data_IF_997446524351
#
_entry.id   IF_997446524351
#
_cell.length_a   1.000
_cell.length_b   1.000
_cell.length_c   1.000
_cell.angle_alpha   90.00
_cell.angle_beta   90.00
_cell.angle_gamma   90.00
#
_symmetry.space_group_name_H-M   'P 1'
#
loop_
_entity.id
_entity.type
_entity.pdbx_description
1 polymer ?
#
# COMPACT_ATOMS: atom_id res chain seq x y z
N UNK A 1 4.89 -26.49 6.88
CA UNK A 1 4.71 -25.18 7.56
C UNK A 1 5.58 -24.17 7.17
N UNK A 2 6.63 -23.97 6.14
CA UNK A 2 7.24 -22.91 5.97
C UNK A 2 6.65 -22.11 4.65
N UNK A 3 5.97 -22.68 4.12
CA UNK A 3 5.75 -22.10 2.32
C UNK A 3 3.98 -21.00 3.35
N UNK A 4 3.79 -20.84 4.02
CA UNK A 4 2.61 -20.28 4.80
C UNK A 4 3.10 -18.84 5.35
N UNK A 5 4.07 -19.50 5.69
CA UNK A 5 4.54 -18.14 6.70
C UNK A 5 5.64 -17.00 5.34
N UNK A 6 6.09 -17.81 4.48
CA UNK A 6 6.77 -16.73 3.37
C UNK A 6 5.61 -15.91 3.06
N UNK A 7 4.14 -16.42 2.84
CA UNK A 7 3.67 -15.88 1.58
C UNK A 7 2.81 -14.45 2.20
N UNK A 8 1.92 -14.48 3.00
CA UNK A 8 1.62 -13.06 3.83
C UNK A 8 2.86 -12.27 3.41
N UNK A 9 4.06 -12.35 3.92
CA UNK A 9 4.83 -11.36 4.30
C UNK A 9 6.16 -11.40 3.36
N UNK A 10 6.07 -12.22 2.26
CA UNK A 10 6.43 -12.01 0.79
C UNK A 10 7.10 -11.12 0.80
N UNK A 11 8.27 -10.43 0.10
CA UNK A 11 8.77 -9.38 -0.03
C UNK A 11 9.08 -8.74 -1.21
N UNK A 12 8.85 -10.06 -2.39
CA UNK A 12 8.79 -9.73 -3.73
C UNK A 12 7.97 -10.68 -4.17
N UNK A 13 6.59 -11.21 -4.81
CA UNK A 13 5.84 -11.34 -5.68
C UNK A 13 5.87 -11.57 -7.29
N UNK A 14 5.78 -12.11 -7.80
CA UNK A 14 5.81 -11.94 -9.43
C UNK A 14 4.63 -13.20 -10.03
N UNK A 15 4.03 -12.78 -11.15
CA UNK A 15 3.26 -13.34 -11.54
C UNK A 15 3.62 -14.09 -12.56
N UNK A 16 3.55 -15.27 -12.87
CA UNK A 16 4.41 -16.04 -14.22
C UNK A 16 3.45 -15.48 -15.73
N UNK A 17 4.13 -15.45 -16.36
CA UNK A 17 3.91 -15.01 -17.67
C UNK A 17 2.61 -15.70 -18.56
N UNK A 18 2.61 -17.41 -18.15
CA UNK A 18 1.89 -18.28 -18.81
C UNK A 18 0.88 -18.90 -18.07
N UNK A 19 1.29 -19.17 -16.56
CA UNK A 19 0.08 -19.42 -15.98
C UNK A 19 -0.52 -18.44 -15.27
N UNK A 20 -0.14 -17.39 -15.48
CA UNK A 20 -1.00 -15.92 -14.66
C UNK A 20 -0.71 -16.06 -13.45
N UNK A 21 -0.28 -17.29 -12.35
CA UNK A 21 -0.27 -17.69 -11.38
C UNK A 21 0.97 -16.76 -10.49
N UNK A 22 0.33 -16.28 -9.21
CA UNK A 22 1.95 -15.02 -8.33
C UNK A 22 2.21 -16.11 -7.57
N UNK A 23 3.76 -16.25 -8.01
CA UNK A 23 4.51 -16.79 -6.89
C UNK A 23 5.43 -16.08 -5.91
N UNK A 24 5.58 -16.29 -4.68
CA UNK A 24 6.70 -15.26 -4.09
C UNK A 24 8.04 -15.82 -4.33
N UNK A 25 8.69 -14.89 -4.37
CA UNK A 25 10.26 -15.28 -4.62
C UNK A 25 11.83 -14.30 -3.38
N UNK A 26 12.38 -15.23 -3.37
CA UNK A 26 13.15 -14.71 -2.45
C UNK A 26 14.35 -13.61 -3.44
N UNK A 27 13.95 -12.84 -2.47
CA UNK A 27 14.63 -10.79 -3.30
C UNK A 27 16.24 -11.39 -2.41
N UNK A 28 17.18 -11.53 -2.97
CA UNK A 28 18.67 -11.76 -2.58
C UNK A 28 19.48 -11.51 -3.20
N UNK A 29 19.81 -9.94 -3.67
CA UNK A 29 20.73 -9.36 -4.73
C UNK A 29 22.18 -9.83 -3.98
N UNK A 30 23.07 -10.09 -5.03
CA UNK A 30 24.65 -10.72 -4.73
C UNK A 30 24.91 -8.89 -4.08
N UNK A 31 24.50 -7.66 -4.47
CA UNK A 31 24.86 -6.43 -3.94
C UNK A 31 23.49 -5.84 -3.69
N UNK A 32 23.00 -5.72 -2.14
CA UNK A 32 21.80 -5.29 -1.56
C UNK A 32 21.99 -3.88 -2.27
N UNK A 33 21.08 -3.41 -2.60
CA UNK A 33 20.62 -1.77 -2.62
C UNK A 33 20.77 -0.84 -1.60
N UNK A 34 21.72 0.14 -1.94
CA UNK A 34 22.97 1.27 -0.96
C UNK A 34 21.99 2.78 -1.28
N UNK A 35 21.05 2.96 -0.16
CA UNK A 35 20.30 4.27 0.01
C UNK A 35 22.15 5.61 0.08
N UNK A 36 22.10 6.48 -1.37
CA UNK A 36 22.78 7.32 -1.49
C UNK A 36 22.84 8.55 -0.02
N UNK A 37 21.69 8.86 -0.34
CA UNK A 37 20.83 10.13 0.63
C UNK A 37 20.49 8.81 1.88
N UNK A 38 21.34 8.77 2.47
CA UNK A 38 21.38 7.93 4.00
C UNK A 38 20.40 8.38 4.63
N UNK A 39 20.46 9.87 4.91
CA UNK A 39 19.13 10.52 5.84
C UNK A 39 18.67 11.42 4.91
N UNK A 40 17.40 11.40 4.98
CA UNK A 40 16.62 12.39 4.61
C UNK A 40 15.61 13.40 5.11
N UNK A 41 15.17 14.72 5.84
CA UNK A 41 14.27 15.03 6.32
C UNK A 41 13.53 15.72 5.34
N UNK A 42 12.24 15.86 5.43
CA UNK A 42 11.25 16.37 4.62
C UNK A 42 11.40 18.67 5.39
N UNK A 43 11.05 18.89 4.09
CA UNK A 43 10.75 20.32 4.40
C UNK A 43 9.93 20.59 5.57
N UNK A 44 10.07 21.94 6.05
CA UNK A 44 8.93 21.95 7.56
C UNK A 44 7.84 22.94 6.84
N UNK A 45 8.52 23.30 5.59
CA UNK A 45 7.44 24.59 4.48
C UNK A 45 5.97 23.59 4.11
N UNK A 46 5.11 24.20 3.50
CA UNK A 46 3.75 23.49 3.39
C UNK A 46 4.12 22.31 1.98
N UNK A 47 3.73 21.25 2.68
CA UNK A 47 3.83 20.26 1.06
C UNK A 47 3.01 20.54 0.09
N UNK A 48 3.71 20.37 -1.02
CA UNK A 48 3.57 20.41 -2.54
C UNK A 48 3.11 19.46 -3.28
N UNK A 49 2.45 18.52 -3.13
CA UNK A 49 2.16 17.07 -3.06
C UNK A 49 2.18 17.07 -4.56
N UNK A 50 2.53 16.13 -5.33
CA UNK A 50 1.98 15.80 -6.72
C UNK A 50 1.68 14.00 -7.02
N UNK A 51 0.28 14.01 -6.55
CA UNK A 51 -0.28 12.50 -6.97
C UNK A 51 0.16 11.52 -8.23
N UNK A 52 0.88 10.15 -7.94
CA UNK A 52 0.77 9.98 -9.07
C UNK A 52 1.01 8.14 -9.41
N UNK A 53 0.65 7.22 -10.41
CA UNK A 53 0.68 6.40 -10.49
C UNK A 53 1.79 5.93 -11.60
N UNK A 54 2.43 5.04 -10.95
CA UNK A 54 3.80 5.00 -12.33
C UNK A 54 3.23 4.66 -12.78
N UNK A 55 2.64 3.57 -12.89
CA UNK A 55 1.91 2.63 -14.67
C UNK A 55 1.46 3.54 -15.60
N UNK A 56 0.74 4.90 -15.39
CA UNK A 56 0.14 5.60 -16.38
C UNK A 56 0.97 6.91 -15.94
N UNK A 57 2.21 7.48 -15.49
CA UNK A 57 2.47 8.35 -15.55
C UNK A 57 3.76 8.48 -16.70
N UNK A 58 3.54 8.36 -18.04
CA UNK A 58 4.20 8.19 -19.62
C UNK A 58 2.98 8.62 -20.19
N UNK A 59 3.36 8.41 -21.63
CA UNK A 59 3.13 8.82 -22.80
C UNK A 59 2.54 7.83 -23.80
N UNK A 60 3.59 6.86 -23.85
CA UNK A 60 3.52 5.68 -23.88
C UNK A 60 2.19 4.49 -23.97
N UNK A 61 2.04 4.45 -25.05
CA UNK A 61 0.57 3.06 -24.80
C UNK A 61 1.03 1.83 -23.59
N UNK A 62 1.94 1.98 -22.61
CA UNK A 62 2.10 0.79 -21.70
C UNK A 62 2.42 0.87 -20.35
N UNK A 63 2.53 0.03 -19.55
CA UNK A 63 2.55 0.15 -18.40
C UNK A 63 4.01 0.88 -18.05
N UNK A 64 4.18 1.73 -17.27
CA UNK A 64 5.37 2.37 -17.16
C UNK A 64 6.18 1.58 -15.83
N UNK A 65 7.49 2.25 -15.51
CA UNK A 65 8.50 1.13 -14.77
C UNK A 65 8.83 2.42 -13.65
N UNK A 66 9.44 1.79 -12.64
CA UNK A 66 9.98 2.72 -11.41
C UNK A 66 10.91 3.33 -12.12
N UNK A 67 11.76 2.79 -12.67
CA UNK A 67 12.95 3.45 -13.82
C UNK A 67 12.57 4.88 -14.89
N UNK A 68 11.65 4.06 -15.37
CA UNK A 68 11.42 5.42 -16.54
C UNK A 68 10.55 6.64 -15.60
N UNK A 69 9.80 6.12 -14.73
CA UNK A 69 9.69 7.15 -13.67
C UNK A 69 10.14 8.40 -12.94
N UNK A 70 11.58 7.66 -12.67
CA UNK A 70 12.56 8.32 -11.99
C UNK A 70 13.23 8.99 -12.83
N UNK A 71 13.79 8.27 -14.37
CA UNK A 71 14.23 9.28 -15.12
C UNK A 71 13.58 10.44 -16.03
N UNK A 72 12.02 9.72 -16.29
CA UNK A 72 11.75 10.80 -17.07
C UNK A 72 10.64 12.04 -16.18
N UNK A 73 9.48 11.01 -15.46
CA UNK A 73 8.83 12.16 -14.72
C UNK A 73 9.23 13.11 -13.66
N UNK A 74 10.10 12.15 -12.75
CA UNK A 74 10.50 12.99 -11.32
C UNK A 74 11.04 14.44 -11.53
N UNK A 75 11.92 14.25 -12.63
CA UNK A 75 12.63 15.41 -12.71
C UNK A 75 11.79 16.78 -13.16
N UNK A 76 10.79 16.26 -14.18
CA UNK A 76 9.76 17.33 -14.27
C UNK A 76 8.85 18.00 -13.56
N UNK A 77 8.39 16.83 -11.99
CA UNK A 77 7.73 17.23 -11.16
C UNK A 77 9.05 18.37 -9.83
N UNK A 78 9.95 17.65 -9.74
CA UNK A 78 11.27 18.34 -9.31
C UNK A 78 11.12 19.98 -9.77
N UNK A 79 11.23 20.54 -11.02
CA UNK A 79 11.36 21.44 -11.99
C UNK A 79 10.27 22.11 -11.74
N UNK A 80 8.59 21.49 -11.27
CA UNK A 80 7.00 22.24 -11.40
C UNK A 80 7.01 22.56 -9.70
N UNK A 81 8.02 22.62 -8.44
CA UNK A 81 8.80 23.02 -7.32
C UNK A 81 7.93 22.10 -6.73
N UNK A 82 7.00 21.18 -6.98
CA UNK A 82 6.62 20.24 -5.87
C UNK A 82 7.96 19.77 -5.29
N UNK A 83 7.34 19.32 -3.42
CA UNK A 83 8.24 19.12 -2.66
C UNK A 83 8.01 17.91 -1.85
N UNK A 84 7.24 16.77 -2.03
CA UNK A 84 6.25 15.80 -2.12
C UNK A 84 5.79 14.87 -3.05
N UNK A 85 5.88 13.66 -3.53
CA UNK A 85 5.60 12.50 -4.21
C UNK A 85 4.60 11.95 -3.39
N UNK A 86 3.01 11.36 -3.77
CA UNK A 86 2.26 10.66 -3.49
C UNK A 86 1.76 9.43 -4.51
N UNK A 87 2.62 8.60 -4.16
CA UNK A 87 2.54 7.08 -4.95
C UNK A 87 1.57 6.34 -4.56
N UNK A 88 0.56 6.44 -5.28
CA UNK A 88 -0.76 5.73 -5.68
C UNK A 88 -0.70 4.00 -5.44
N UNK A 89 -1.03 3.34 -4.64
CA UNK A 89 -1.09 2.47 -4.44
C UNK A 89 -0.17 0.92 -5.30
N UNK A 90 1.01 0.94 -4.75
CA UNK A 90 1.76 0.00 -5.19
C UNK A 90 2.31 -1.37 -4.48
N UNK A 91 1.64 -1.92 -3.26
CA UNK A 91 1.57 -2.88 -2.88
C UNK A 91 0.83 -4.40 -4.23
N UNK A 92 1.77 -5.48 -4.14
CA UNK A 92 1.13 -6.51 -5.03
C UNK A 92 -0.31 -6.57 -5.29
N UNK A 93 -0.59 -6.60 -6.57
CA UNK A 93 -2.13 -6.78 -6.38
C UNK A 93 -2.31 -7.42 -8.01
N UNK A 94 -2.93 -8.31 -7.97
CA UNK A 94 -3.56 -9.60 -9.55
C UNK A 94 -4.14 -8.76 -10.40
N UNK A 95 -4.77 -7.79 -10.29
CA UNK A 95 -6.03 -6.75 -11.08
C UNK A 95 -5.44 -5.28 -11.36
N UNK A 96 -4.62 -4.79 -12.58
CA UNK A 96 -4.20 -3.66 -13.14
C UNK A 96 -5.07 -2.75 -12.75
N UNK A 97 -6.22 -2.99 -13.16
CA UNK A 97 -7.15 -1.70 -13.01
C UNK A 97 -7.71 -1.64 -11.91
N UNK A 98 -6.98 -2.19 -10.93
CA UNK A 98 -7.83 -1.58 -9.82
C UNK A 98 -6.63 -0.58 -9.51
N UNK A 99 -5.92 -0.02 -9.86
CA UNK A 99 -5.12 0.71 -9.73
C UNK A 99 -4.21 0.64 -8.64
N UNK A 100 -4.06 -0.06 -8.00
CA UNK A 100 -3.36 -1.15 -6.94
C UNK A 100 -4.03 -1.15 -5.46
N UNK A 101 -5.40 -0.80 -5.38
CA UNK A 101 -6.32 -0.90 -4.52
C UNK A 101 -6.81 -2.38 -4.03
N UNK A 102 -6.48 -3.07 -4.63
CA UNK A 102 -7.51 -4.90 -4.27
C UNK A 102 -5.55 -5.51 -3.92
N UNK A 103 -5.08 -5.04 -3.13
CA UNK A 103 -3.87 -6.00 -2.57
C UNK A 103 -4.19 -7.16 -2.65
N UNK A 104 -3.07 -7.92 -2.87
CA UNK A 104 -2.77 -9.16 -2.78
C UNK A 104 -1.78 -9.62 -1.32
N UNK A 105 -0.68 -8.97 -1.61
CA UNK A 105 0.64 -9.43 -0.96
C UNK A 105 0.98 -8.07 -0.57
N UNK A 106 0.98 -7.19 0.77
CA UNK A 106 1.18 -6.69 1.44
C UNK A 106 2.41 -6.17 1.65
N UNK A 107 3.50 -7.13 1.23
CA UNK A 107 5.30 -6.91 2.13
C UNK A 107 5.52 -6.41 0.53
N UNK A 108 5.37 -7.42 -0.60
CA UNK A 108 5.82 -6.57 -1.92
C UNK A 108 5.66 -5.43 -2.68
N UNK A 109 6.19 -4.83 -3.23
CA UNK A 109 6.13 -4.01 -4.34
C UNK A 109 5.93 -4.59 -5.82
N UNK A 110 4.52 -3.80 -6.26
CA UNK A 110 4.21 -4.36 -7.28
C UNK A 110 5.07 -4.84 -8.34
N UNK A 111 5.65 -6.14 -8.70
CA UNK A 111 6.93 -6.14 -10.18
C UNK A 111 6.19 -6.11 -11.57
N UNK A 112 4.88 -5.53 -11.81
CA UNK A 112 4.96 -4.80 -13.11
C UNK A 112 5.58 -3.56 -13.49
N UNK A 113 5.88 -2.87 -12.22
CA UNK A 113 6.38 -1.75 -12.03
C UNK A 113 7.77 -1.85 -12.26
N UNK A 114 8.38 -3.32 -11.77
CA UNK A 114 10.06 -3.36 -11.84
C UNK A 114 10.40 -3.73 -10.37
N UNK A 115 11.54 -4.07 -9.57
CA UNK A 115 11.85 -4.65 -9.12
C UNK A 115 12.18 -3.82 -7.77
N UNK A 116 12.25 -4.46 -6.53
CA UNK A 116 12.28 -3.65 -5.31
C UNK A 116 13.14 -2.57 -5.24
N UNK A 117 14.73 -3.08 -5.59
CA UNK A 117 15.74 -2.08 -5.25
C UNK A 117 15.23 -0.92 -6.61
N UNK A 118 14.70 -1.34 -7.84
CA UNK A 118 14.30 0.11 -8.80
C UNK A 118 13.70 1.01 -8.19
N UNK A 119 12.51 0.38 -7.08
CA UNK A 119 11.59 1.33 -6.20
C UNK A 119 12.57 2.06 -5.42
N UNK A 120 13.73 1.54 -4.66
CA UNK A 120 14.56 1.77 -3.61
C UNK A 120 15.06 2.96 -4.09
N UNK A 121 15.86 2.84 -5.25
CA UNK A 121 16.43 3.63 -6.27
C UNK A 121 15.71 5.30 -6.77
N UNK A 122 14.31 4.97 -6.97
CA UNK A 122 13.33 6.00 -7.31
C UNK A 122 13.05 6.57 -5.68
N UNK A 123 12.85 6.48 -4.89
CA UNK A 123 13.01 7.28 -4.01
C UNK A 123 13.69 7.64 -3.21
N UNK A 124 15.37 7.29 -3.21
CA UNK A 124 16.00 7.35 -3.08
C UNK A 124 16.51 9.12 -4.46
N UNK A 125 16.22 8.62 -5.64
CA UNK A 125 16.72 9.96 -6.20
C UNK A 125 15.61 11.01 -6.28
N UNK A 126 14.38 11.09 -5.78
CA UNK A 126 13.29 11.48 -5.19
C UNK A 126 14.03 12.74 -3.81
N UNK A 127 14.55 11.50 -2.77
CA UNK A 127 15.75 12.25 -1.84
C UNK A 127 16.88 13.35 -1.91
N UNK A 128 17.03 12.79 -3.12
CA UNK A 128 18.30 13.52 -3.64
C UNK A 128 17.87 14.93 -4.20
N UNK A 129 17.00 15.37 -4.35
CA UNK A 129 16.16 16.21 -5.45
C UNK A 129 15.64 16.80 -4.07
N UNK A 130 15.50 16.54 -2.81
CA UNK A 130 14.80 17.26 -1.85
C UNK A 130 13.08 16.95 -1.82
N UNK A 131 12.61 15.79 -2.10
CA UNK A 131 11.28 15.62 -2.46
C UNK A 131 10.76 14.64 -1.61
N UNK A 132 10.32 14.87 -0.66
CA UNK A 132 9.41 13.75 0.09
C UNK A 132 8.74 12.71 -0.79
N UNK A 133 8.51 11.40 -0.46
CA UNK A 133 8.15 10.32 -1.24
C UNK A 133 6.98 9.82 0.15
N UNK A 134 5.56 9.85 -0.24
CA UNK A 134 4.82 9.01 0.72
C UNK A 134 4.13 8.39 0.21
N UNK A 135 3.43 7.09 0.58
CA UNK A 135 2.80 6.02 -0.03
C UNK A 135 1.48 6.18 0.39
N UNK A 136 0.60 5.56 -0.77
CA UNK A 136 -1.18 5.64 -0.55
C UNK A 136 -0.84 3.87 0.27
N UNK A 137 -1.01 3.67 1.05
CA UNK A 137 -1.26 2.90 1.92
C UNK A 137 -2.76 1.84 2.21
N UNK A 138 -3.02 0.56 1.39
CA UNK A 138 -4.32 0.31 1.96
C UNK A 138 -4.41 -0.89 3.24
N UNK A 139 -5.05 -0.34 4.27
CA UNK A 139 -5.20 -1.15 5.32
C UNK A 139 -6.61 -1.27 5.82
N UNK A 140 -7.94 -0.72 4.72
CA UNK A 140 -9.33 -0.47 5.01
C UNK A 140 -9.46 -1.98 4.46
N UNK A 141 -8.94 -2.71 3.42
CA UNK A 141 -9.56 -3.55 3.20
C UNK A 141 -8.28 -5.20 2.19
N UNK A 142 -8.76 -6.06 1.76
CA UNK A 142 -7.96 -6.68 0.97
C UNK A 142 -8.73 -7.28 -0.69
N UNK A 143 -8.22 -7.64 -1.48
CA UNK A 143 -9.01 -8.42 -2.74
C UNK A 143 -9.22 -9.36 -1.87
N UNK A 144 -10.44 -9.67 -2.24
CA UNK A 144 -11.13 -11.21 -2.37
C UNK A 144 -10.39 -12.16 -3.08
N UNK A 145 -9.68 -12.83 -2.30
CA UNK A 145 -8.46 -13.65 -3.51
C UNK A 145 -8.02 -14.71 -2.28
N UNK A 146 -8.72 -16.48 -2.03
CA UNK A 146 -8.66 -17.10 -0.87
C UNK A 146 -6.92 -18.11 -1.97
N UNK A 147 -6.58 -17.78 -3.20
CA UNK A 147 -5.58 -18.45 -3.39
C UNK A 147 -4.00 -17.66 -3.28
N UNK A 148 -4.03 -16.56 -3.60
CA UNK A 148 -3.18 -15.85 -3.70
C UNK A 148 -3.07 -15.02 -2.48
N UNK A 149 -3.78 -14.41 -2.03
CA UNK A 149 -4.64 -13.35 -1.27
C UNK A 149 -4.04 -13.90 0.32
N UNK A 150 -5.08 -13.37 1.17
CA UNK A 150 -5.01 -13.74 2.44
C UNK A 150 -6.53 -14.52 3.03
N UNK A 151 -7.24 -14.01 1.94
CA UNK A 151 -8.98 -14.83 2.02
C UNK A 151 -8.49 -15.83 2.47
N UNK A 152 -8.50 -16.95 2.69
CA UNK A 152 -8.65 -18.38 3.56
C UNK A 152 -6.94 -18.41 3.89
N UNK A 153 -5.75 -17.72 4.50
CA UNK A 153 -4.69 -17.72 4.88
C UNK A 153 -5.09 -19.26 6.16
N UNK A 154 -3.87 -20.03 5.70
CA UNK A 154 -3.81 -21.24 6.44
C UNK A 154 -5.57 -22.17 6.69
N UNK A 155 -6.52 -21.88 5.56
CA UNK A 155 -7.32 -22.66 5.82
C UNK A 155 -8.71 -22.26 6.81
N UNK A 156 -7.69 -20.78 7.34
CA UNK A 156 -9.07 -19.53 8.01
C UNK A 156 -9.54 -18.23 7.65
N UNK A 157 -10.61 -18.63 6.95
CA UNK A 157 -11.15 -17.26 6.29
C UNK A 157 -11.45 -16.32 7.05
N UNK A 158 -11.28 -16.19 8.48
CA UNK A 158 -11.35 -15.26 9.48
C UNK A 158 -10.04 -14.95 10.15
N UNK A 159 -8.93 -15.66 9.75
CA UNK A 159 -7.93 -14.79 9.97
C UNK A 159 -7.64 -13.34 10.26
N UNK A 160 -7.49 -12.86 9.27
CA UNK A 160 -7.61 -11.68 9.34
C UNK A 160 -8.18 -10.88 8.70
N UNK A 161 -9.62 -11.39 8.89
CA UNK A 161 -10.98 -10.28 8.71
C UNK A 161 -11.82 -10.95 9.30
N UNK A 162 -12.92 -9.96 9.50
CA UNK A 162 -14.25 -10.15 10.35
C UNK A 162 -14.50 -11.32 10.14
N UNK A 163 -15.66 -12.02 10.99
CA UNK A 163 -16.39 -13.28 10.29
C UNK A 163 -17.73 -12.17 9.71
N UNK A 164 -18.35 -13.18 8.95
CA UNK A 164 -19.80 -12.87 8.56
C UNK A 164 -20.69 -12.43 9.04
N UNK A 165 -21.64 -11.05 8.78
CA UNK A 165 -21.41 -10.55 8.06
C UNK A 165 -20.88 -9.32 7.34
N UNK A 166 -19.88 -8.95 8.02
CA UNK A 166 -18.89 -7.93 8.24
C UNK A 166 -17.67 -7.98 7.51
N UNK A 167 -17.62 -9.28 7.03
CA UNK A 167 -16.27 -9.58 6.34
C UNK A 167 -16.30 -9.15 5.20
N UNK A 168 -17.35 -9.02 4.21
CA UNK A 168 -16.74 -8.33 3.26
C UNK A 168 -17.36 -7.24 2.89
N UNK A 169 -16.55 -6.19 2.08
CA UNK A 169 -16.98 -4.64 1.78
C UNK A 169 -18.59 -4.55 0.92
N UNK A 170 -19.28 -3.98 1.32
CA UNK A 170 -20.37 -4.54 0.47
C UNK A 170 -20.52 -3.41 -1.02
N UNK A 171 -19.44 -2.75 -1.14
CA UNK A 171 -19.18 -1.78 -2.23
C UNK A 171 -18.28 -2.03 -3.43
N UNK A 172 -17.26 -2.39 -2.70
CA UNK A 172 -15.87 -2.52 -3.09
C UNK A 172 -15.30 -4.20 -3.63
N UNK A 173 -16.48 -5.09 -3.07
CA UNK A 173 -15.74 -6.55 -3.68
C UNK A 173 -14.70 -7.15 -2.80
N UNK A 174 -14.07 -6.88 -1.91
CA UNK A 174 -13.40 -6.60 -0.65
C UNK A 174 -13.22 -7.74 0.45
N UNK A 175 -12.37 -7.81 1.38
CA UNK A 175 -12.14 -8.64 2.91
C UNK A 175 -11.66 -7.06 3.54
N UNK A 176 -12.91 -7.29 4.90
CA UNK A 176 -12.73 -6.18 5.70
C UNK A 176 -11.76 -6.59 6.68
N UNK A 177 -10.35 -6.12 7.56
CA UNK A 177 -9.83 -6.14 8.29
C UNK A 177 -10.16 -5.98 9.74
N UNK A 178 -9.91 -7.26 10.35
CA UNK A 178 -10.54 -7.05 11.82
C UNK A 178 -9.35 -6.64 12.88
N UNK A 179 -9.72 -5.58 13.10
CA UNK A 179 -8.64 -4.46 13.65
C UNK A 179 -8.97 -5.02 15.17
N UNK A 180 -10.10 -5.86 15.68
CA UNK A 180 -10.45 -6.22 17.23
C UNK A 180 -9.08 -7.49 17.56
N UNK A 181 -8.47 -7.92 16.52
CA UNK A 181 -7.69 -8.78 16.67
C UNK A 181 -6.43 -8.10 17.09
N UNK A 182 -5.25 -8.55 17.92
CA UNK A 182 -3.90 -8.13 18.51
C UNK A 182 -2.85 -8.82 16.86
N UNK A 183 -3.17 -9.77 16.54
CA UNK A 183 -1.79 -10.06 15.39
C UNK A 183 -2.29 -9.54 14.05
N UNK A 184 -3.69 -8.89 13.87
CA UNK A 184 -4.19 -8.27 12.59
C UNK A 184 -3.17 -6.68 12.74
N UNK A 185 -3.68 -6.32 14.09
CA UNK A 185 -2.56 -4.74 14.30
C UNK A 185 -1.55 -5.01 14.28
N UNK A 186 -1.10 -5.97 14.59
CA UNK A 186 0.30 -6.05 14.57
C UNK A 186 1.08 -5.63 13.12
N UNK A 187 0.36 -7.25 12.37
CA UNK A 187 0.42 -7.13 11.14
C UNK A 187 0.83 -6.08 10.20
N UNK A 188 -0.32 -5.10 10.25
CA UNK A 188 -0.56 -3.96 9.54
C UNK A 188 0.46 -2.54 9.60
N UNK A 189 0.81 -2.96 11.43
CA UNK A 189 1.63 -1.84 11.82
C UNK A 189 3.37 -2.44 11.29
N UNK A 190 3.74 -3.76 11.82
CA UNK A 190 4.79 -4.32 10.93
C UNK A 190 4.90 -4.07 9.38
N UNK A 191 3.61 -3.86 8.42
CA UNK A 191 3.84 -3.08 7.40
C UNK A 191 4.07 -1.83 6.97
N UNK A 192 3.82 -1.26 7.62
CA UNK A 192 4.12 0.46 7.88
C UNK A 192 5.48 0.34 8.30
N UNK A 193 5.88 -0.43 9.43
CA UNK A 193 7.29 -0.35 9.75
C UNK A 193 8.02 -0.83 8.13
N UNK A 194 7.43 -1.59 7.66
CA UNK A 194 8.75 -1.95 6.96
C UNK A 194 8.79 -1.50 5.70
N UNK A 195 7.67 -0.77 5.32
CA UNK A 195 7.88 0.34 4.28
C UNK A 195 8.58 1.84 4.43
N UNK A 196 8.54 2.31 5.82
CA UNK A 196 9.22 3.12 6.18
C UNK A 196 10.57 2.88 6.09
N UNK A 197 11.28 1.38 6.88
CA UNK A 197 13.01 1.12 7.14
C UNK A 197 12.82 0.89 5.80
N UNK A 198 12.26 -0.41 4.79
CA UNK A 198 12.76 -1.06 4.17
C UNK A 198 13.14 0.43 2.93
N UNK A 199 12.05 0.50 2.52
CA UNK A 199 12.04 1.01 1.24
C UNK A 199 12.45 3.44 1.35
N UNK A 200 12.83 3.66 3.15
CA UNK A 200 12.44 4.87 3.25
C UNK A 200 11.44 5.70 2.81
N UNK A 201 10.74 5.24 2.60
CA UNK A 201 9.27 6.10 2.59
C UNK A 201 8.59 7.17 3.66
N UNK A 202 8.60 8.56 3.50
CA UNK A 202 8.60 9.48 4.46
C UNK A 202 7.29 9.52 5.29
N UNK A 203 6.62 8.67 5.07
CA UNK A 203 5.08 8.39 5.55
C UNK A 203 3.97 8.09 4.95
N UNK A 204 2.57 7.96 4.90
CA UNK A 204 1.55 7.52 4.23
C UNK A 204 0.20 8.45 3.92
N UNK A 205 -0.69 8.10 3.15
CA UNK A 205 -1.66 7.93 2.81
C UNK A 205 -2.20 7.13 2.87
N UNK A 206 -3.68 6.92 3.96
CA UNK A 206 -4.29 6.06 4.15
C UNK A 206 -5.56 5.99 3.64
N UNK A 207 -5.90 4.90 2.35
CA UNK A 207 -6.55 4.54 1.63
C UNK A 207 -7.96 4.29 2.68
N UNK A 208 -9.33 4.42 2.02
CA UNK A 208 -10.78 4.25 2.74
C UNK A 208 -10.86 4.29 3.87
N UNK A 209 -10.18 5.57 4.62
CA UNK A 209 -9.76 5.55 6.30
C UNK A 209 -11.86 5.49 6.42
N UNK A 210 -13.09 6.47 5.85
CA UNK A 210 -14.18 6.32 6.30
C UNK A 210 -14.73 5.25 6.03
N UNK A 211 -14.24 3.98 5.34
CA UNK A 211 -14.48 2.60 5.34
C UNK A 211 -14.03 2.16 6.27
N UNK A 212 -12.96 2.54 7.18
CA UNK A 212 -12.58 1.59 8.28
C UNK A 212 -13.46 2.36 9.49
N UNK A 213 -13.60 3.18 9.81
CA UNK A 213 -13.83 4.15 10.53
C UNK A 213 -15.50 3.77 11.31
N UNK A 214 -16.08 3.16 10.40
CA UNK A 214 -17.57 3.33 10.67
C UNK A 214 -18.07 1.92 10.20
N UNK A 215 -19.15 1.43 10.69
CA UNK A 215 -19.41 0.11 10.84
C UNK A 215 -20.39 0.23 9.32
N UNK A 216 -20.66 1.03 9.21
CA UNK A 216 -21.88 1.30 7.74
C UNK A 216 -20.74 1.67 6.44
N UNK A 217 -19.35 1.50 6.40
CA UNK A 217 -18.13 1.37 5.37
C UNK A 217 -18.59 3.08 5.04
N UNK A 218 -19.43 4.27 5.57
CA UNK A 218 -19.66 5.40 5.53
C UNK A 218 -20.94 5.52 4.09
N UNK A 219 -21.10 4.16 4.00
CA UNK A 219 -22.55 3.76 3.15
C UNK A 219 -23.54 4.36 3.32
N UNK A 220 -24.13 5.40 2.48
CA UNK A 220 -26.01 5.76 3.01
C UNK A 220 -25.85 7.37 3.65
N UNK A 221 -24.56 7.01 4.90
CA UNK A 221 -24.61 8.53 5.46
C UNK A 221 -23.88 9.86 4.80
N UNK A 222 -24.25 10.82 4.91
CA UNK A 222 -24.84 12.22 4.88
C UNK A 222 -23.66 12.64 6.22
N UNK A 223 -22.74 13.33 5.52
CA UNK A 223 -21.70 13.84 6.56
C UNK A 223 -22.15 15.31 6.57
N UNK A 224 -22.92 16.16 6.79
CA UNK A 224 -23.37 17.33 6.53
C UNK A 224 -22.70 18.46 7.30
N UNK A 225 -22.58 17.68 8.85
CA UNK A 225 -22.51 18.49 10.09
C UNK A 225 -21.42 18.19 10.64
N UNK A 226 -20.65 18.71 11.57
CA UNK A 226 -19.98 18.27 12.83
C UNK A 226 -20.33 17.13 13.12
N UNK A 227 -21.37 16.73 13.47
CA UNK A 227 -22.01 15.96 14.62
C UNK A 227 -22.48 14.37 14.06
N UNK A 228 -22.06 14.80 12.92
CA UNK A 228 -22.53 13.66 12.00
C UNK A 228 -20.96 12.08 12.02
N UNK A 229 -20.21 13.13 12.65
CA UNK A 229 -19.06 12.08 12.38
C UNK A 229 -18.75 11.33 13.85
N UNK A 230 -19.66 11.74 14.97
CA UNK A 230 -19.38 11.31 16.43
C UNK A 230 -21.17 10.53 16.47
N UNK A 231 -21.79 9.74 15.27
CA UNK A 231 -22.61 9.18 15.79
C UNK A 231 -23.26 7.72 16.34
N UNK A 232 -22.21 7.72 16.63
CA UNK A 232 -21.70 6.34 17.82
C UNK A 232 -21.60 5.01 17.21
N UNK A 233 -21.56 5.14 15.39
CA UNK A 233 -21.87 4.14 14.43
C UNK A 233 -20.07 3.76 13.88
N UNK A 234 -19.02 4.69 15.19
CA UNK A 234 -17.42 4.33 15.08
C UNK A 234 -17.37 2.99 15.36
N UNK A 235 -16.37 2.58 14.67
CA UNK A 235 -15.48 1.36 15.32
C UNK A 235 -14.02 1.58 15.71
N UNK A 236 -14.19 1.44 17.38
CA UNK A 236 -13.49 1.72 18.07
C UNK A 236 -12.25 1.19 17.93
N UNK A 237 -11.82 -0.11 17.21
CA UNK A 237 -10.67 -0.76 17.37
C UNK A 237 -9.73 0.25 15.71
N UNK A 238 -10.29 0.09 14.98
CA UNK A 238 -10.14 1.06 13.65
C UNK A 238 -9.42 2.25 14.59
N UNK A 239 -10.32 3.17 15.08
CA UNK A 239 -9.77 4.13 16.04
C UNK A 239 -8.24 3.82 16.38
N UNK A 240 -8.38 3.49 17.45
CA UNK A 240 -7.08 2.60 17.69
C UNK A 240 -6.11 2.19 16.85
N UNK A 241 -6.16 1.47 16.20
CA UNK A 241 -5.15 1.10 15.17
C UNK A 241 -4.50 2.24 14.21
N UNK A 242 -5.22 3.44 13.75
CA UNK A 242 -5.54 4.41 13.20
C UNK A 242 -4.25 5.38 14.04
N UNK A 243 -4.37 5.39 14.90
CA UNK A 243 -3.88 6.09 16.49
C UNK A 243 -2.33 5.32 16.54
N UNK A 244 -2.40 4.13 16.49
CA UNK A 244 -1.27 3.33 16.83
C UNK A 244 -0.24 3.57 16.00
N UNK A 245 -0.74 3.37 14.63
CA UNK A 245 -0.55 3.85 13.12
C UNK A 245 0.02 5.22 12.38
N UNK A 246 -0.01 6.40 13.25
CA UNK A 246 -0.04 7.51 13.27
C UNK A 246 1.72 7.82 14.13
#
# INVERSE_FOLDING_TARGET
GSEMCIRDRATRVVQDEQTKIFSAQVWAPEKPYKFKKKTFKPTTNPLLIYECHIGMAQQEEKVGTYNEFREKTLPRIAQEGYNCIQIMAIQEHPYYGSFGYHVSSFFAASSRFGTPDELKALIDAAHEMGIAVIMDIVHSHAVKNEVEGLGNFAGDPNQYFYPAPRREHPAWDSLCFDYGKNEVIHFLLSNCKYWLEEYKFDGFRFDGVTSMLYYSHGLGEAFCNYGDYFNGHQDGNAICYLTLAN
#
